data_IF_996706812709
#
_entry.id   IF_996706812709
#
_cell.length_a   1.000
_cell.length_b   1.000
_cell.length_c   1.000
_cell.angle_alpha   90.00
_cell.angle_beta   90.00
_cell.angle_gamma   90.00
#
_symmetry.space_group_name_H-M   'P 1'
#
loop_
_entity.id
_entity.type
_entity.pdbx_description
1 polymer ?
#
# COMPACT_ATOMS: atom_id res chain seq x y z
N UNK A 1 -11.35 -4.26 5.92
CA UNK A 1 -12.25 -4.18 6.78
C UNK A 1 -13.54 -3.83 5.80
N UNK A 2 -14.82 -4.03 6.64
CA UNK A 2 -16.22 -4.36 6.32
C UNK A 2 -16.60 -3.37 6.54
N UNK A 3 -17.59 -2.35 5.18
CA UNK A 3 -18.38 -1.46 5.76
C UNK A 3 -20.28 -1.73 5.85
N UNK A 4 -20.36 -1.02 6.26
CA UNK A 4 -22.16 -1.21 6.64
C UNK A 4 -22.81 -1.54 5.58
N UNK A 5 -22.80 -1.57 4.27
CA UNK A 5 -23.13 -2.59 2.92
C UNK A 5 -22.14 -3.12 2.47
N UNK A 6 -21.69 -3.86 3.01
CA UNK A 6 -21.14 -5.14 2.92
C UNK A 6 -20.16 -5.19 1.95
N UNK A 7 -19.15 -4.70 1.66
CA UNK A 7 -18.30 -4.09 0.81
C UNK A 7 -16.91 -4.23 1.88
N UNK A 8 -15.65 -4.70 0.79
CA UNK A 8 -14.52 -4.77 1.30
C UNK A 8 -13.71 -3.61 0.96
N UNK A 9 -13.19 -3.10 2.28
CA UNK A 9 -12.04 -2.00 1.78
C UNK A 9 -10.68 -2.33 2.34
N UNK A 10 -9.85 -1.66 1.75
CA UNK A 10 -8.65 -1.64 2.13
C UNK A 10 -8.19 -0.69 2.40
N UNK A 11 -7.32 -0.39 3.88
CA UNK A 11 -7.20 0.45 4.41
C UNK A 11 -5.11 0.64 4.10
N UNK A 12 -4.67 1.28 4.02
CA UNK A 12 -2.87 1.38 4.02
C UNK A 12 -3.16 2.57 5.12
N UNK A 13 -2.82 2.34 6.53
CA UNK A 13 -2.73 3.28 7.80
C UNK A 13 -1.14 3.04 8.26
N UNK A 14 -0.36 4.55 8.61
CA UNK A 14 0.94 4.48 9.15
C UNK A 14 0.34 4.11 10.57
N UNK A 15 1.64 3.80 11.62
CA UNK A 15 1.26 3.15 12.87
C UNK A 15 0.67 4.73 13.69
N UNK A 16 0.72 5.93 13.47
CA UNK A 16 0.30 6.67 13.86
C UNK A 16 -1.30 7.20 13.54
N UNK A 17 -1.22 6.72 11.98
CA UNK A 17 -2.45 7.07 11.59
C UNK A 17 -3.77 6.08 12.20
N UNK A 18 -3.64 4.63 12.54
CA UNK A 18 -4.42 3.34 13.07
C UNK A 18 -4.70 4.33 14.64
N UNK A 19 -4.53 5.24 15.30
CA UNK A 19 -4.53 5.85 16.73
C UNK A 19 -6.08 6.54 16.13
N UNK A 20 -6.20 6.60 14.84
CA UNK A 20 -7.28 7.69 14.70
C UNK A 20 -8.69 6.87 14.33
N UNK A 21 -9.59 6.88 15.51
CA UNK A 21 -10.88 6.12 14.82
C UNK A 21 -11.67 6.82 13.95
N UNK A 22 -11.63 7.71 13.30
CA UNK A 22 -12.12 8.25 12.41
C UNK A 22 -11.62 7.81 10.98
N UNK A 23 -10.82 6.81 10.76
CA UNK A 23 -10.29 5.72 9.88
C UNK A 23 -11.06 4.31 9.88
N UNK A 24 -11.88 3.82 11.04
CA UNK A 24 -12.55 3.01 11.31
C UNK A 24 -13.88 3.40 11.44
N UNK A 25 -14.07 4.76 11.07
CA UNK A 25 -16.02 5.27 10.80
C UNK A 25 -16.27 4.70 9.54
N UNK A 26 -17.38 4.24 8.81
CA UNK A 26 -17.60 4.54 7.93
C UNK A 26 -18.36 5.94 7.87
N UNK A 27 -18.04 6.85 7.01
CA UNK A 27 -18.36 8.44 6.62
C UNK A 27 -20.02 8.63 6.25
N UNK A 28 -20.42 7.63 5.43
CA UNK A 28 -22.67 7.61 4.94
C UNK A 28 -22.93 6.99 6.14
N UNK A 29 -22.73 6.41 6.49
CA UNK A 29 -23.54 5.36 7.85
C UNK A 29 -23.27 5.85 9.29
N UNK A 30 -21.92 6.92 9.23
CA UNK A 30 -21.55 6.86 10.92
C UNK A 30 -21.29 5.55 11.82
N UNK A 31 -21.49 4.63 11.08
CA UNK A 31 -20.98 3.26 11.96
C UNK A 31 -19.54 2.75 11.96
N UNK A 32 -19.03 1.77 12.88
CA UNK A 32 -17.56 1.52 12.51
C UNK A 32 -17.49 0.59 11.73
N UNK A 33 -16.40 0.39 11.34
CA UNK A 33 -16.20 -0.84 9.92
C UNK A 33 -16.10 -1.90 10.89
N UNK A 34 -15.80 -3.25 10.49
CA UNK A 34 -15.31 -4.42 11.12
C UNK A 34 -14.01 -4.97 10.37
N UNK A 35 -13.46 -5.36 11.15
CA UNK A 35 -11.85 -5.47 10.52
C UNK A 35 -11.97 -6.49 10.54
N UNK A 36 -11.80 -7.20 8.92
CA UNK A 36 -11.57 -9.06 8.91
C UNK A 36 -10.33 -9.32 8.81
N UNK A 37 -9.23 -8.42 8.49
CA UNK A 37 -7.81 -8.38 8.42
C UNK A 37 -6.97 -7.75 8.28
N UNK A 38 -5.69 -7.71 9.35
CA UNK A 38 -4.60 -7.06 9.34
C UNK A 38 -3.56 -7.43 8.80
N UNK A 39 -2.64 -6.56 8.20
CA UNK A 39 -1.55 -7.51 8.24
C UNK A 39 -0.08 -6.08 8.02
N UNK A 40 1.09 -6.76 7.93
CA UNK A 40 2.25 -5.33 7.50
C UNK A 40 2.22 -5.57 6.67
N UNK A 41 2.96 -4.44 5.87
CA UNK A 41 3.04 -4.13 4.31
C UNK A 41 3.99 -5.18 3.54
N UNK A 42 5.48 -4.96 4.94
CA UNK A 42 6.31 -5.73 4.47
C UNK A 42 6.36 -7.22 4.56
N UNK A 43 5.39 -7.37 5.40
CA UNK A 43 5.22 -8.84 5.50
C UNK A 43 4.32 -9.26 4.33
N UNK A 44 3.10 -8.44 3.50
CA UNK A 44 2.96 -8.96 2.14
C UNK A 44 3.67 -8.97 1.11
N UNK A 45 4.51 -8.09 1.10
CA UNK A 45 5.96 -8.19 0.25
C UNK A 45 6.19 -9.15 0.25
N UNK A 46 6.79 -9.68 1.20
CA UNK A 46 8.05 -10.57 1.19
C UNK A 46 6.98 -12.00 1.01
N UNK A 47 5.63 -12.39 1.27
CA UNK A 47 5.01 -13.30 0.55
C UNK A 47 4.96 -13.10 -0.94
N UNK A 48 4.49 -11.96 -1.37
CA UNK A 48 3.96 -11.79 -2.79
C UNK A 48 4.73 -11.36 -3.63
N UNK A 49 5.95 -11.30 -3.00
CA UNK A 49 6.93 -10.25 -4.37
C UNK A 49 7.59 -11.25 -5.12
N UNK A 50 7.38 -12.50 -5.19
CA UNK A 50 7.97 -13.31 -6.61
C UNK A 50 6.64 -13.08 -7.67
N UNK A 51 5.57 -13.30 -7.08
CA UNK A 51 4.51 -12.98 -8.04
C UNK A 51 4.67 -12.26 -8.84
N UNK A 52 4.80 -11.28 -8.43
CA UNK A 52 5.37 -10.01 -9.34
C UNK A 52 6.44 -9.62 -10.04
N UNK A 53 6.90 -10.93 -9.95
CA UNK A 53 8.22 -10.58 -10.67
C UNK A 53 9.29 -9.63 -10.09
N UNK A 54 9.18 -9.18 -8.86
CA UNK A 54 10.10 -8.59 -8.43
C UNK A 54 11.06 -9.25 -7.44
N UNK A 55 12.05 -8.36 -7.18
CA UNK A 55 13.53 -8.80 -5.87
C UNK A 55 12.99 -7.75 -5.06
N UNK A 56 12.78 -8.46 -3.46
CA UNK A 56 12.34 -7.59 -2.80
C UNK A 56 13.62 -7.42 -1.80
N UNK A 57 14.12 -6.06 -1.48
CA UNK A 57 15.35 -5.73 -0.78
C UNK A 57 14.70 -5.00 0.71
N UNK A 58 15.24 -5.62 2.00
CA UNK A 58 15.58 -4.66 3.14
C UNK A 58 16.45 -4.09 3.23
N UNK A 59 16.52 -3.10 3.71
CA UNK A 59 17.30 -1.82 4.05
C UNK A 59 17.16 -1.54 5.24
N UNK A 60 17.76 -1.02 5.95
CA UNK A 60 18.00 -0.33 7.47
C UNK A 60 18.98 1.09 7.16
N UNK A 61 18.11 2.05 8.10
CA UNK A 61 18.50 3.15 8.17
C UNK A 61 19.59 4.18 8.73
N UNK A 62 20.53 2.75 8.99
CA UNK A 62 21.93 2.70 9.26
C UNK A 62 23.14 3.48 8.51
N UNK A 63 23.12 3.64 7.22
CA UNK A 63 23.69 4.26 6.22
C UNK A 63 23.10 5.40 6.02
N UNK A 64 23.66 6.40 5.83
CA UNK A 64 23.75 7.92 5.27
C UNK A 64 22.71 7.65 3.97
N UNK A 65 22.45 6.81 2.99
CA UNK A 65 21.68 6.36 2.02
C UNK A 65 20.11 5.93 2.70
N UNK A 66 20.32 4.53 3.63
CA UNK A 66 19.17 4.50 4.14
C UNK A 66 18.23 5.44 4.62
N UNK A 67 19.29 6.44 5.64
CA UNK A 67 18.38 7.21 6.07
C UNK A 67 18.21 8.33 5.16
N UNK A 68 18.26 8.83 4.47
CA UNK A 68 18.07 9.81 3.48
C UNK A 68 16.98 9.05 2.44
N UNK A 69 16.88 7.31 2.06
CA UNK A 69 15.67 6.99 1.75
C UNK A 69 14.78 6.91 2.38
N UNK A 70 14.38 6.85 3.76
CA UNK A 70 13.57 6.76 5.05
C UNK A 70 12.62 8.00 4.83
N UNK A 71 13.98 9.25 4.80
CA UNK A 71 13.86 10.72 5.78
C UNK A 71 12.57 11.11 4.32
N UNK A 72 13.15 10.53 2.78
CA UNK A 72 12.79 11.67 1.23
C UNK A 72 12.04 10.71 0.77
N UNK A 73 11.94 9.43 1.11
CA UNK A 73 10.48 8.93 -0.27
C UNK A 73 9.77 7.98 0.96
N UNK A 74 9.88 8.03 2.42
CA UNK A 74 8.73 7.13 3.67
C UNK A 74 9.56 5.59 3.54
N UNK A 75 10.53 5.83 3.35
CA UNK A 75 10.91 4.28 3.70
C UNK A 75 10.59 2.67 2.85
N UNK A 76 10.13 3.48 1.14
CA UNK A 76 9.54 2.55 0.28
C UNK A 76 9.74 2.91 -1.26
N UNK A 77 10.22 2.31 -1.76
CA UNK A 77 10.64 2.19 -3.08
C UNK A 77 10.63 1.70 -4.14
N UNK A 78 10.91 1.41 -5.64
CA UNK A 78 11.07 0.23 -6.51
C UNK A 78 11.54 0.60 -7.66
N UNK A 79 12.83 -0.30 -7.95
CA UNK A 79 13.55 -0.13 -9.14
C UNK A 79 12.90 -0.53 -10.09
N UNK A 80 12.72 -0.06 -11.22
CA UNK A 80 11.87 -0.29 -12.42
C UNK A 80 12.70 -0.78 -13.54
N UNK A 81 12.53 -1.50 -13.69
CA UNK A 81 13.53 -2.66 -14.98
C UNK A 81 14.08 -1.47 -16.04
N UNK A 82 12.71 -0.79 -16.72
CA UNK A 82 12.29 -0.01 -17.88
C UNK A 82 12.68 1.60 -17.51
N UNK A 83 12.82 2.23 -17.88
CA UNK A 83 11.69 4.35 -17.92
C UNK A 83 10.18 3.89 -18.15
N UNK A 84 9.51 4.24 -17.33
CA UNK A 84 8.07 4.05 -17.44
C UNK A 84 7.63 6.12 -17.79
N UNK A 85 6.82 6.40 -18.83
CA UNK A 85 6.15 7.69 -18.98
C UNK A 85 5.20 7.95 -17.92
N UNK A 86 5.48 8.14 -16.75
CA UNK A 86 4.64 8.25 -15.92
C UNK A 86 3.66 9.35 -16.01
N UNK A 87 3.70 10.05 -16.52
CA UNK A 87 3.18 12.06 -17.33
C UNK A 87 1.51 11.22 -18.07
N UNK A 88 1.92 10.45 -18.89
CA UNK A 88 0.51 10.24 -19.80
C UNK A 88 -0.37 8.76 -19.01
N UNK A 89 0.13 8.74 -18.15
CA UNK A 89 -0.80 7.45 -17.00
C UNK A 89 -1.50 8.57 -16.44
N UNK A 90 -3.02 8.69 -16.24
CA UNK A 90 -4.03 8.87 -15.60
C UNK A 90 -3.51 7.47 -14.32
N UNK A 91 -3.16 7.92 -12.80
CA UNK A 91 -2.86 7.16 -12.39
C UNK A 91 -4.06 6.36 -11.82
N UNK A 92 -4.78 7.32 -11.58
CA UNK A 92 -6.06 7.18 -11.52
C UNK A 92 -7.15 5.75 -11.83
N UNK A 93 -7.09 6.10 -13.37
CA UNK A 93 -7.36 5.25 -14.23
C UNK A 93 -7.10 3.93 -14.50
N UNK A 94 -5.08 4.03 -14.59
CA UNK A 94 -4.74 3.00 -14.61
C UNK A 94 -4.39 1.71 -14.03
N UNK A 95 -4.67 2.26 -12.65
CA UNK A 95 -4.44 1.50 -11.71
C UNK A 95 -5.94 0.40 -11.67
N UNK A 96 -6.95 0.85 -11.99
CA UNK A 96 -8.10 0.46 -12.15
C UNK A 96 -8.75 -0.28 -12.92
N UNK A 97 -7.64 -0.29 -14.56
CA UNK A 97 -8.19 -0.84 -15.73
C UNK A 97 -6.92 -2.16 -15.70
N UNK A 98 -5.94 -2.22 -14.96
CA UNK A 98 -4.89 -3.28 -14.97
C UNK A 98 -5.60 -4.55 -13.88
N UNK A 99 -6.54 -5.16 -15.27
CA UNK A 99 -6.97 -6.41 -14.56
C UNK A 99 -5.66 -7.46 -14.66
N UNK A 100 -4.98 -7.65 -13.17
CA UNK A 100 -4.27 -8.57 -12.83
C UNK A 100 -4.35 -9.70 -12.78
N UNK A 101 -5.89 -10.52 -12.74
CA UNK A 101 -6.74 -11.71 -12.78
C UNK A 101 -6.19 -12.64 -13.52
N UNK A 102 -6.08 -12.00 -14.92
CA UNK A 102 -5.52 -12.42 -15.76
C UNK A 102 -3.98 -13.12 -15.90
N UNK A 103 -3.22 -12.87 -15.27
CA UNK A 103 -1.82 -12.96 -14.96
C UNK A 103 -1.19 -14.14 -13.87
#
# INVERSE_FOLDING_TARGET
>A
MKNSDGEDILLNLRPDEEKDKTHFTDKESGQDMEIIETMPLLEWFANNYKTFGAALKIVTDKSQEGAQFVRGFGGIGGLLRYRVDLAHVDLEDAFDNIDLDDY
#
